data_IF_988654100804
#
_entry.id   IF_988654100804
#
_cell.length_a   1.000
_cell.length_b   1.000
_cell.length_c   1.000
_cell.angle_alpha   90.00
_cell.angle_beta   90.00
_cell.angle_gamma   90.00
#
_symmetry.space_group_name_H-M   'P 1'
#
loop_
_entity.id
_entity.type
_entity.pdbx_description
1 polymer ?
#
# COMPACT_ATOMS: atom_id res chain seq x y z
N UNK A 1 57.66 -15.06 -39.46
CA UNK A 1 57.59 -14.38 -38.27
C UNK A 1 56.36 -13.58 -38.32
N UNK A 2 55.33 -13.54 -39.07
CA UNK A 2 54.51 -12.13 -38.92
C UNK A 2 53.16 -12.80 -38.97
N UNK A 3 52.89 -14.35 -38.66
CA UNK A 3 51.25 -14.85 -38.37
C UNK A 3 50.59 -14.81 -36.95
N UNK A 4 51.38 -14.53 -35.79
CA UNK A 4 51.05 -14.46 -34.78
C UNK A 4 50.67 -13.17 -34.15
N UNK A 5 51.02 -12.42 -35.30
CA UNK A 5 50.28 -10.56 -34.04
C UNK A 5 49.39 -10.60 -34.63
N UNK A 6 48.77 -11.32 -35.38
CA UNK A 6 46.85 -11.12 -35.97
C UNK A 6 45.98 -11.62 -34.98
N UNK A 7 46.84 -12.48 -34.01
CA UNK A 7 45.75 -13.51 -33.40
C UNK A 7 45.76 -12.67 -31.98
N UNK A 8 46.02 -11.33 -31.62
CA UNK A 8 46.13 -10.47 -30.26
C UNK A 8 45.60 -8.65 -30.91
N UNK A 9 44.93 -9.33 -31.73
CA UNK A 9 44.16 -7.96 -32.12
C UNK A 9 42.80 -8.04 -30.92
N UNK A 10 43.10 -6.85 -30.38
CA UNK A 10 42.14 -6.78 -29.27
C UNK A 10 40.99 -6.87 -29.50
N UNK A 11 39.98 -7.84 -29.40
CA UNK A 11 38.54 -7.30 -28.93
C UNK A 11 38.86 -6.01 -27.94
N UNK A 12 38.56 -4.93 -28.50
CA UNK A 12 38.25 -4.20 -26.70
C UNK A 12 36.89 -4.77 -26.37
N UNK A 13 37.25 -5.34 -25.31
CA UNK A 13 36.53 -5.70 -24.18
C UNK A 13 35.76 -4.45 -24.18
N UNK A 14 34.58 -4.29 -25.31
CA UNK A 14 33.16 -3.01 -25.12
C UNK A 14 32.30 -3.45 -23.14
N UNK A 15 33.47 -2.29 -23.04
CA UNK A 15 33.48 -1.82 -21.67
C UNK A 15 32.45 -1.23 -21.54
N UNK A 16 31.10 -1.53 -22.46
CA UNK A 16 29.53 -1.11 -21.72
C UNK A 16 30.01 -1.15 -20.07
N UNK A 17 29.95 -0.13 -19.48
CA UNK A 17 29.54 -0.19 -18.21
C UNK A 17 28.00 -0.31 -18.03
N UNK A 18 28.11 -1.87 -17.96
CA UNK A 18 26.41 -2.20 -17.62
C UNK A 18 26.21 -1.47 -16.54
N UNK A 19 25.73 -0.19 -16.51
CA UNK A 19 24.85 0.40 -15.17
C UNK A 19 24.22 -0.09 -14.72
N UNK A 20 24.55 -0.46 -13.43
CA UNK A 20 23.81 -1.33 -12.72
C UNK A 20 22.08 -0.75 -12.69
N UNK A 21 21.53 -1.87 -13.00
CA UNK A 21 20.35 -1.72 -13.79
C UNK A 21 19.16 -1.03 -12.25
N UNK A 22 18.93 -0.18 -11.83
CA UNK A 22 18.34 0.26 -10.39
C UNK A 22 17.26 -0.53 -10.51
N UNK A 23 17.48 -1.43 -9.63
CA UNK A 23 15.62 -2.26 -9.28
C UNK A 23 14.62 -1.57 -9.26
N UNK A 24 13.90 -1.73 -10.07
CA UNK A 24 12.61 -0.93 -9.58
C UNK A 24 11.31 -1.54 -8.63
N UNK A 25 12.19 -1.93 -7.28
CA UNK A 25 11.34 -2.29 -6.30
C UNK A 25 10.07 -2.41 -5.84
N UNK A 26 9.60 -1.02 -6.94
CA UNK A 26 7.69 -0.53 -6.85
C UNK A 26 7.32 -1.70 -7.78
N UNK A 27 7.90 -1.35 -9.32
CA UNK A 27 7.05 -2.58 -9.66
C UNK A 27 7.37 -4.23 -9.67
N UNK A 28 8.49 -4.53 -8.70
CA UNK A 28 8.48 -5.85 -8.20
C UNK A 28 7.53 -6.11 -7.59
N UNK A 29 7.04 -4.97 -6.40
CA UNK A 29 6.18 -5.19 -5.15
C UNK A 29 4.71 -5.37 -6.13
N UNK A 30 4.30 -4.50 -7.05
CA UNK A 30 3.16 -4.62 -7.71
C UNK A 30 2.74 -5.96 -8.34
N UNK A 31 4.08 -6.76 -9.28
CA UNK A 31 4.21 -7.75 -9.82
C UNK A 31 3.69 -9.14 -8.75
N UNK A 32 4.47 -9.09 -8.03
CA UNK A 32 4.10 -9.52 -6.78
C UNK A 32 2.68 -9.71 -5.79
N UNK A 33 2.51 -8.41 -5.63
CA UNK A 33 1.10 -8.54 -5.27
C UNK A 33 -0.08 -9.01 -5.66
N UNK A 34 0.09 -8.74 -7.23
CA UNK A 34 -0.76 -9.21 -8.78
C UNK A 34 -0.54 -11.13 -8.69
N UNK A 35 0.05 -11.48 -8.10
CA UNK A 35 0.35 -12.62 -7.51
C UNK A 35 0.10 -13.24 -6.85
N UNK A 36 -0.40 -12.38 -5.53
CA UNK A 36 -0.84 -12.93 -4.57
C UNK A 36 0.25 -13.13 -3.28
N UNK A 37 1.48 -12.96 -3.54
CA UNK A 37 2.61 -13.04 -2.99
C UNK A 37 2.89 -12.19 -2.29
N UNK A 38 2.07 -11.45 -0.93
CA UNK A 38 1.85 -10.85 -0.38
C UNK A 38 3.07 -10.41 0.21
N UNK A 39 3.56 -11.87 1.21
CA UNK A 39 5.06 -11.16 1.77
C UNK A 39 6.42 -10.83 0.94
N UNK A 40 6.71 -11.36 -0.25
CA UNK A 40 7.69 -10.62 -1.09
C UNK A 40 6.95 -9.67 -1.69
N UNK A 41 5.95 -8.96 -1.62
CA UNK A 41 5.67 -7.78 -2.04
C UNK A 41 5.85 -6.75 -0.64
N UNK A 42 5.95 -7.07 0.53
CA UNK A 42 5.91 -6.09 1.63
C UNK A 42 7.61 -5.80 1.54
N UNK A 43 8.52 -7.50 1.32
CA UNK A 43 9.69 -6.65 0.97
C UNK A 43 10.70 -6.07 0.09
N UNK A 44 9.34 -5.82 -1.26
CA UNK A 44 10.14 -4.89 -2.32
C UNK A 44 9.17 -3.79 -1.70
N UNK A 45 8.06 -3.57 -1.53
CA UNK A 45 7.51 -1.88 -0.96
C UNK A 45 8.71 -1.76 -0.36
N UNK A 46 9.18 -2.07 1.23
CA UNK A 46 10.04 -1.74 1.78
C UNK A 46 11.14 -1.09 1.38
N UNK A 47 11.62 -2.06 0.30
CA UNK A 47 12.64 -1.51 -0.28
C UNK A 47 12.44 -0.33 -1.40
N UNK A 48 11.51 -0.33 -1.65
CA UNK A 48 11.13 0.86 -2.80
C UNK A 48 10.97 2.20 -1.91
N UNK A 49 10.76 1.66 -0.46
CA UNK A 49 10.31 3.26 0.54
C UNK A 49 12.04 3.59 0.53
N UNK A 50 13.20 2.87 0.81
CA UNK A 50 14.07 3.64 0.68
C UNK A 50 15.09 4.67 0.02
N UNK A 51 14.32 4.29 -1.36
CA UNK A 51 14.34 5.59 -2.05
C UNK A 51 13.52 6.41 -1.99
N UNK A 52 12.14 6.21 -1.18
CA UNK A 52 10.93 7.18 -1.54
C UNK A 52 10.63 7.19 -0.15
N UNK A 53 11.11 7.03 1.16
CA UNK A 53 10.64 6.58 2.65
C UNK A 53 9.17 7.54 2.78
N UNK A 54 8.83 8.70 2.29
CA UNK A 54 7.28 9.39 2.41
C UNK A 54 6.14 9.42 1.24
N UNK A 55 6.70 8.34 0.48
CA UNK A 55 6.12 8.22 -0.91
C UNK A 55 4.24 7.81 -0.30
N UNK A 56 3.28 8.28 -0.50
CA UNK A 56 2.05 8.32 -0.39
C UNK A 56 1.46 6.88 -0.58
N UNK A 57 1.36 6.50 -2.04
CA UNK A 57 1.15 5.76 -2.86
C UNK A 57 1.74 4.24 -2.35
N UNK A 58 2.96 4.36 -2.09
CA UNK A 58 4.02 3.07 -1.55
C UNK A 58 3.49 3.04 -0.66
N UNK A 59 3.24 3.93 0.78
CA UNK A 59 3.12 3.43 2.07
C UNK A 59 1.59 2.90 2.08
N UNK A 60 0.46 3.59 1.01
CA UNK A 60 -0.70 3.16 0.91
C UNK A 60 -0.57 1.49 0.68
N UNK A 61 -0.02 1.06 -0.59
CA UNK A 61 0.01 -0.43 -1.17
C UNK A 61 0.63 -1.49 -0.40
N UNK A 62 2.13 -0.71 0.52
CA UNK A 62 2.53 -1.77 1.74
C UNK A 62 1.35 -1.53 2.60
N UNK A 63 0.56 -0.89 3.08
CA UNK A 63 -0.69 -1.41 4.07
C UNK A 63 -1.34 -2.26 3.47
N UNK A 64 -1.82 -1.84 2.35
CA UNK A 64 -2.64 -2.94 1.72
C UNK A 64 -1.73 -4.75 1.59
N UNK A 65 -0.73 -4.51 1.33
CA UNK A 65 -0.36 -5.78 1.55
C UNK A 65 0.04 -6.27 3.20
N UNK A 66 0.36 -5.64 3.96
CA UNK A 66 0.08 -5.98 5.68
C UNK A 66 -1.08 -6.39 6.13
N UNK A 67 -2.24 -5.67 5.34
CA UNK A 67 -3.49 -5.76 5.58
C UNK A 67 -3.60 -7.56 5.39
N UNK A 68 -3.16 -7.93 3.85
CA UNK A 68 -3.54 -9.46 3.46
C UNK A 68 -3.24 -10.01 4.36
N UNK A 69 -1.34 -10.06 4.95
CA UNK A 69 -0.91 -10.88 5.67
C UNK A 69 -1.41 -10.83 7.43
N UNK A 70 -2.55 -10.54 7.41
CA UNK A 70 -2.77 -10.61 9.06
C UNK A 70 -2.27 -9.05 9.82
N UNK A 71 -1.17 -8.16 9.44
CA UNK A 71 -0.48 -7.41 9.81
C UNK A 71 -0.92 -6.00 10.17
N UNK A 72 -2.58 -5.76 10.91
CA UNK A 72 -3.14 -5.57 10.69
C UNK A 72 -3.02 -3.87 11.71
N UNK A 73 -2.01 -3.83 12.67
CA UNK A 73 -1.24 -2.79 13.26
C UNK A 73 -0.25 -2.17 12.89
N UNK A 74 0.31 -2.62 11.88
CA UNK A 74 1.54 -2.42 11.09
C UNK A 74 0.86 -1.56 9.53
N UNK A 75 -0.63 -2.23 9.00
CA UNK A 75 -1.58 -1.95 8.12
C UNK A 75 -1.37 -0.56 8.30
N UNK A 76 -2.62 -0.15 9.77
CA UNK A 76 -2.98 0.85 10.24
C UNK A 76 -1.62 2.07 10.25
N UNK A 77 -0.93 1.88 10.55
CA UNK A 77 0.30 2.77 11.00
C UNK A 77 0.70 3.28 9.86
N UNK A 78 0.95 2.28 8.71
CA UNK A 78 1.18 2.98 7.20
C UNK A 78 0.04 3.56 6.08
N UNK A 79 -0.95 3.08 6.46
CA UNK A 79 -1.94 4.08 6.20
C UNK A 79 -2.34 5.27 6.71
N UNK A 80 -1.92 5.72 8.20
CA UNK A 80 -1.60 6.98 8.76
C UNK A 80 -1.06 7.89 8.13
N UNK A 81 0.55 7.48 7.73
CA UNK A 81 1.73 7.82 7.47
C UNK A 81 1.17 8.39 5.88
N UNK A 82 0.73 7.48 5.22
CA UNK A 82 0.09 7.09 3.52
C UNK A 82 -0.99 8.84 3.63
N UNK A 83 -1.74 8.96 4.64
CA UNK A 83 -2.49 10.32 4.61
C UNK A 83 -1.93 11.46 4.87
N UNK A 84 -1.10 11.25 5.89
CA UNK A 84 0.00 12.80 6.25
C UNK A 84 0.92 13.18 5.29
N UNK A 85 1.09 12.22 3.96
CA UNK A 85 1.37 12.53 2.89
C UNK A 85 0.73 13.44 1.81
N UNK A 86 -0.66 12.71 1.52
CA UNK A 86 -1.61 12.83 0.75
C UNK A 86 -3.17 12.79 1.47
N UNK A 87 -3.77 13.08 2.11
CA UNK A 87 -4.90 13.10 3.21
C UNK A 87 -6.39 13.32 1.60
N UNK A 88 -6.12 13.11 0.92
CA UNK A 88 -7.26 12.82 -0.57
C UNK A 88 -7.19 11.53 -1.01
N UNK A 89 -5.77 10.31 -0.30
CA UNK A 89 -5.88 8.66 -0.81
C UNK A 89 -7.08 8.44 -0.38
N UNK A 90 -8.20 8.26 -1.27
CA UNK A 90 -9.63 7.30 -0.90
C UNK A 90 -9.39 5.87 -0.64
N UNK A 91 -8.60 5.31 -1.51
CA UNK A 91 -7.63 3.75 -0.73
C UNK A 91 -7.23 3.47 0.31
N UNK A 92 -6.59 4.73 1.09
CA UNK A 92 -5.92 4.43 2.31
C UNK A 92 -7.46 4.89 3.28
N UNK A 93 -8.03 5.73 3.05
CA UNK A 93 -9.53 5.93 3.55
C UNK A 93 -10.12 4.54 4.05
N UNK A 94 -10.56 3.66 3.11
CA UNK A 94 -11.34 2.86 3.09
C UNK A 94 -10.53 1.56 3.41
N UNK A 95 -9.42 1.40 3.46
CA UNK A 95 -8.83 0.22 4.25
C UNK A 95 -8.33 0.46 5.29
N UNK A 96 -7.84 1.99 5.71
CA UNK A 96 -8.17 2.02 7.29
C UNK A 96 -9.43 1.85 8.13
N UNK A 97 -10.81 2.64 7.61
CA UNK A 97 -11.47 2.56 8.24
C UNK A 97 -12.01 1.05 8.52
N UNK A 98 -11.66 -0.23 7.62
CA UNK A 98 -12.04 -1.90 8.10
C UNK A 98 -11.21 -2.15 8.48
N UNK A 99 -9.79 -1.44 8.87
CA UNK A 99 -9.27 -2.25 9.77
C UNK A 99 -9.55 -1.59 11.55
N UNK A 100 -10.38 -0.47 11.29
CA UNK A 100 -10.30 0.44 12.35
C UNK A 100 -11.49 -0.12 13.21
N UNK A 101 -12.32 -0.73 12.62
CA UNK A 101 -13.84 -1.81 12.33
C UNK A 101 -13.23 -2.80 13.49
N UNK A 102 -12.58 -3.46 12.47
CA UNK A 102 -12.08 -5.01 13.28
C UNK A 102 -11.28 -4.86 14.58
N UNK A 103 -10.59 -3.55 14.79
CA UNK A 103 -10.02 -3.22 15.87
C UNK A 103 -11.05 -2.68 17.14
N UNK A 104 -12.17 -2.35 16.69
CA UNK A 104 -13.75 -2.12 17.58
C UNK A 104 -13.24 -0.22 17.83
N UNK A 105 -12.56 0.44 16.97
CA UNK A 105 -12.55 1.94 17.02
C UNK A 105 -13.00 2.41 15.97
N UNK A 106 -14.75 2.18 16.46
CA UNK A 106 -15.98 2.69 15.15
C UNK A 106 -16.11 4.00 15.35
N UNK A 107 -15.66 5.37 15.56
CA UNK A 107 -15.90 6.28 15.97
C UNK A 107 -14.87 6.71 14.24
N UNK A 108 -13.51 6.80 14.93
CA UNK A 108 -12.03 6.63 13.46
C UNK A 108 -12.49 6.13 12.70
N UNK A 109 -13.24 4.62 12.38
CA UNK A 109 -13.82 4.45 11.17
C UNK A 109 -14.91 4.76 10.56
N UNK A 110 -15.95 5.35 11.22
CA UNK A 110 -16.81 5.96 10.78
C UNK A 110 -16.04 7.53 10.41
N UNK A 111 -15.23 8.19 10.61
CA UNK A 111 -14.36 9.58 10.00
C UNK A 111 -13.59 8.93 8.80
N UNK A 112 -13.32 7.98 8.42
CA UNK A 112 -12.56 7.49 7.46
C UNK A 112 -13.49 7.10 6.39
N UNK A 113 -14.79 6.02 6.84
CA UNK A 113 -15.62 6.07 6.06
C UNK A 113 -16.31 7.32 5.32
N UNK A 114 -16.77 8.61 6.31
CA UNK A 114 -16.80 10.16 5.88
C UNK A 114 -16.08 10.41 4.83
N UNK A 115 -14.75 10.32 4.78
CA UNK A 115 -13.68 11.06 3.95
C UNK A 115 -13.77 10.28 2.35
N UNK A 116 -13.69 8.85 2.58
CA UNK A 116 -13.41 8.12 1.37
C UNK A 116 -14.86 9.01 0.64
N UNK A 117 -16.24 8.40 1.40
CA UNK A 117 -17.36 9.52 0.52
C UNK A 117 -17.14 10.73 0.30
N UNK A 118 -16.47 11.36 0.86
CA UNK A 118 -16.50 12.71 0.28
C UNK A 118 -15.52 12.66 -1.00
N UNK A 119 -14.46 12.32 -1.20
CA UNK A 119 -13.90 12.00 -2.47
C UNK A 119 -13.36 10.93 -2.65
N UNK A 120 -14.70 10.11 -3.37
CA UNK A 120 -14.20 8.38 -3.46
C UNK A 120 -13.78 8.46 -5.11
N UNK A 121 -13.13 7.08 -5.00
CA UNK A 121 -12.22 6.78 -6.74
C UNK A 121 -12.88 6.82 -7.86
N UNK A 122 -12.80 7.06 -8.62
CA UNK A 122 -13.28 7.07 -10.25
C UNK A 122 -13.26 5.46 -10.67
N UNK A 123 -13.96 5.03 -11.23
CA UNK A 123 -13.80 4.07 -12.34
C UNK A 123 -14.98 2.88 -12.21
N UNK A 124 -15.16 1.90 -13.08
CA UNK A 124 -16.01 0.76 -12.88
C UNK A 124 -15.99 0.60 -11.93
N UNK A 125 -15.20 -0.36 -11.09
CA UNK A 125 -14.91 -0.86 -9.91
C UNK A 125 -15.61 0.31 -8.71
N UNK A 126 -15.82 2.10 -8.68
CA UNK A 126 -16.24 2.32 -7.71
C UNK A 126 -17.29 2.02 -7.08
N UNK A 127 -18.54 2.13 -7.60
CA UNK A 127 -19.34 1.93 -6.99
C UNK A 127 -20.02 1.08 -6.22
N UNK A 128 -18.97 -0.29 -6.58
CA UNK A 128 -19.08 -1.36 -5.43
C UNK A 128 -18.27 -1.01 -3.93
N UNK A 129 -17.10 -0.11 -3.93
CA UNK A 129 -16.65 0.02 -3.38
C UNK A 129 -17.19 1.49 -2.28
N UNK A 130 -18.39 2.09 -3.05
CA UNK A 130 -18.72 3.10 -2.53
C UNK A 130 -19.95 2.79 -1.69
N UNK A 131 -20.86 1.53 -2.39
CA UNK A 131 -21.91 1.07 -1.76
C UNK A 131 -21.56 0.36 -0.73
N UNK A 132 -20.11 -0.07 -0.38
CA UNK A 132 -19.83 -0.97 0.47
C UNK A 132 -19.63 -0.04 2.01
N UNK A 133 -18.80 1.04 1.49
CA UNK A 133 -18.76 2.27 2.73
C UNK A 133 -19.85 2.70 3.44
N UNK A 134 -20.94 2.92 2.18
CA UNK A 134 -22.00 3.38 2.53
C UNK A 134 -22.75 2.41 3.83
N UNK A 135 -23.07 1.17 3.01
CA UNK A 135 -23.21 0.17 4.34
C UNK A 135 -22.53 -0.01 5.68
N UNK A 136 -21.40 0.14 5.61
CA UNK A 136 -21.05 0.08 6.60
C UNK A 136 -20.73 1.73 7.78
N UNK A 137 -20.95 2.62 6.80
CA UNK A 137 -21.14 3.99 7.45
C UNK A 137 -22.58 3.72 8.25
N UNK A 138 -23.50 3.02 7.43
CA UNK A 138 -25.28 3.14 8.39
C UNK A 138 -24.96 2.36 9.52
N UNK A 139 -24.05 1.15 9.05
CA UNK A 139 -23.90 -0.04 10.57
C UNK A 139 -23.78 0.84 11.98
N UNK A 140 -22.55 1.31 11.25
CA UNK A 140 -22.05 2.51 12.46
C UNK A 140 -22.37 3.50 13.18
N UNK A 141 -23.60 4.24 12.38
CA UNK A 141 -24.05 5.51 12.39
C UNK A 141 -25.48 4.98 13.81
N UNK A 142 -26.44 3.52 13.50
CA UNK A 142 -27.28 2.62 13.80
C UNK A 142 -26.71 1.90 14.97
N UNK A 143 -25.77 1.90 15.33
CA UNK A 143 -25.13 1.56 16.48
C UNK A 143 -25.08 1.99 17.76
N UNK A 144 -25.33 3.58 17.71
CA UNK A 144 -25.52 4.44 18.78
C UNK A 144 -23.96 4.71 19.58
N UNK A 145 -24.22 5.75 20.45
CA UNK A 145 -22.89 6.44 20.79
C UNK A 145 -22.45 5.71 22.10
N UNK A 146 -23.47 4.78 22.59
CA UNK A 146 -23.28 3.73 23.65
C UNK A 146 -22.56 2.35 23.88
N UNK A 147 -23.10 1.88 22.46
CA UNK A 147 -22.21 0.42 21.81
C UNK A 147 -20.58 0.67 21.38
N UNK A 148 -20.70 2.08 21.05
CA UNK A 148 -19.06 2.44 20.28
C UNK A 148 -17.86 2.73 21.42
N UNK A 149 -18.24 3.21 22.79
CA UNK A 149 -17.63 3.55 23.75
C UNK A 149 -17.09 1.91 24.28
N UNK A 150 -18.31 1.26 24.78
CA UNK A 150 -17.92 -0.42 25.08
C UNK A 150 -16.83 -1.13 24.83
N UNK A 151 -16.62 -1.46 23.58
CA UNK A 151 -15.61 -2.02 22.97
C UNK A 151 -14.08 -1.30 23.29
N UNK A 152 -14.11 -0.15 23.68
CA UNK A 152 -12.48 0.39 24.18
C UNK A 152 -12.25 -0.01 25.52
N UNK A 153 -13.21 -0.61 26.65
CA UNK A 153 -12.97 -0.54 27.90
C UNK A 153 -12.43 -2.11 27.89
N UNK A 154 -12.98 -2.79 27.07
CA UNK A 154 -12.13 -4.68 26.82
C UNK A 154 -11.04 -4.76 26.41
N UNK A 155 -10.25 -4.08 26.27
CA UNK A 155 -8.69 -4.25 25.72
C UNK A 155 -7.82 -4.03 26.82
#
# INVERSE_FOLDING_TARGET
MGLFRRLLGGRGADNRSIKPQRLDYLNEALALERQGDYDAAITSYRLALRDHPREPRILQNLAIALSRTGNSEDAIRHYRLALEGDATLAGAHYGLAFLLIKRGDLDGAAEHLKAFLGNPPRGVDAQKWIGHAERALRDLEASGPSERSAGLEGA
#
